data_IF_445705246219
#
_entry.id   IF_445705246219
#
_cell.length_a   1.000
_cell.length_b   1.000
_cell.length_c   1.000
_cell.angle_alpha   90.00
_cell.angle_beta   90.00
_cell.angle_gamma   90.00
#
_symmetry.space_group_name_H-M   'P 1'
#
loop_
_entity.id
_entity.type
_entity.pdbx_description
1 polymer ?
#
# COMPACT_ATOMS: atom_id res chain seq x y z
N UNK A 1 30.30 -12.11 -8.02
CA UNK A 1 29.03 -12.95 -8.54
C UNK A 1 27.56 -12.76 -8.10
N UNK A 2 26.98 -11.45 -8.05
CA UNK A 2 26.02 -10.94 -7.48
C UNK A 2 24.68 -11.45 -8.05
N UNK A 3 24.72 -12.80 -7.00
CA UNK A 3 23.22 -13.27 -7.42
C UNK A 3 22.40 -12.38 -7.83
N UNK A 4 21.31 -12.79 -8.90
CA UNK A 4 20.40 -11.71 -9.46
C UNK A 4 19.05 -12.27 -8.41
N UNK A 5 18.88 -12.02 -8.15
CA UNK A 5 17.53 -12.36 -7.52
C UNK A 5 16.66 -12.47 -8.31
N UNK A 6 16.05 -13.53 -8.40
CA UNK A 6 14.48 -13.66 -9.57
C UNK A 6 13.69 -12.94 -9.18
N UNK A 7 13.33 -11.78 -9.62
CA UNK A 7 12.34 -10.83 -8.99
C UNK A 7 10.95 -11.13 -9.62
N UNK A 8 10.89 -12.28 -10.60
CA UNK A 8 9.62 -12.87 -11.66
C UNK A 8 9.26 -13.74 -10.96
N UNK A 9 9.89 -14.71 -9.98
CA UNK A 9 8.79 -15.69 -9.52
C UNK A 9 7.92 -15.34 -9.12
N UNK A 10 7.60 -14.06 -8.06
CA UNK A 10 6.29 -13.64 -8.02
C UNK A 10 5.07 -13.28 -9.18
N UNK A 11 5.50 -13.52 -10.06
CA UNK A 11 4.37 -13.57 -11.63
C UNK A 11 3.62 -14.16 -11.30
N UNK A 12 4.02 -15.71 -10.79
CA UNK A 12 2.94 -16.57 -11.17
C UNK A 12 1.84 -16.76 -9.26
N UNK A 13 2.12 -15.35 -8.53
CA UNK A 13 0.92 -15.63 -7.34
C UNK A 13 -0.09 -14.80 -8.01
N UNK A 14 -1.35 -14.99 -7.97
CA UNK A 14 -2.76 -14.73 -8.29
C UNK A 14 -3.63 -14.50 -7.45
N UNK A 15 -4.79 -13.72 -7.59
CA UNK A 15 -6.07 -14.28 -6.58
C UNK A 15 -6.44 -15.34 -6.24
N UNK A 16 -6.55 -16.10 -7.38
CA UNK A 16 -6.48 -18.36 -7.15
C UNK A 16 -5.54 -18.72 -6.44
N UNK A 17 -4.16 -18.17 -5.77
CA UNK A 17 -3.62 -19.12 -5.44
C UNK A 17 -3.63 -19.62 -4.45
N UNK A 18 -3.70 -20.93 -3.71
CA UNK A 18 -4.30 -21.48 -2.93
C UNK A 18 -4.04 -20.91 -1.61
N UNK A 19 -2.03 -20.96 -1.36
CA UNK A 19 -1.89 -19.70 0.09
C UNK A 19 -2.08 -18.73 0.39
N UNK A 20 -2.42 -17.80 -0.88
CA UNK A 20 -2.94 -16.70 -0.98
C UNK A 20 -4.35 -16.51 -0.51
N UNK A 21 -5.47 -17.31 -1.01
CA UNK A 21 -6.95 -17.77 -0.74
C UNK A 21 -6.85 -17.80 0.69
N UNK A 22 -6.17 -18.74 1.15
CA UNK A 22 -5.99 -19.12 3.06
C UNK A 22 -5.44 -17.67 3.70
N UNK A 23 -4.42 -17.10 3.10
CA UNK A 23 -3.98 -16.12 3.89
C UNK A 23 -4.99 -15.04 3.82
N UNK A 24 -5.59 -14.55 2.55
CA UNK A 24 -7.09 -13.69 2.58
C UNK A 24 -7.60 -14.09 3.27
N UNK A 25 -8.35 -15.38 3.62
CA UNK A 25 -9.80 -15.92 4.39
C UNK A 25 -9.44 -15.64 5.78
N UNK A 26 -8.36 -16.24 6.53
CA UNK A 26 -7.76 -16.10 7.62
C UNK A 26 -7.65 -14.45 8.05
N UNK A 27 -7.17 -13.76 7.15
CA UNK A 27 -7.08 -12.22 7.76
C UNK A 27 -8.72 -11.80 7.71
N UNK A 28 -9.72 -12.22 7.12
CA UNK A 28 -10.60 -11.70 7.10
C UNK A 28 -11.42 -12.01 8.29
N UNK A 29 -11.18 -13.28 8.78
CA UNK A 29 -11.98 -14.25 9.65
C UNK A 29 -11.39 -13.61 10.69
N UNK A 30 -10.27 -13.14 10.76
CA UNK A 30 -9.48 -12.23 12.67
C UNK A 30 -9.64 -11.17 12.48
N UNK A 31 -10.16 -10.12 10.99
CA UNK A 31 -11.34 -9.12 11.44
C UNK A 31 -12.64 -9.00 11.88
N UNK A 32 -12.87 -9.84 11.98
CA UNK A 32 -14.51 -9.98 12.79
C UNK A 32 -14.75 -10.31 14.49
N UNK A 33 -13.20 -10.53 14.72
CA UNK A 33 -12.87 -10.12 16.41
C UNK A 33 -12.25 -9.13 16.97
N UNK A 34 -11.43 -8.35 15.61
CA UNK A 34 -10.64 -7.21 16.11
C UNK A 34 -11.51 -6.07 16.55
N UNK A 35 -11.23 -5.36 17.57
CA UNK A 35 -11.69 -3.78 17.33
C UNK A 35 -11.00 -2.82 16.71
N UNK A 36 -11.47 -1.48 17.00
CA UNK A 36 -11.14 -0.31 15.92
C UNK A 36 -9.04 -0.68 15.80
N UNK A 37 -8.68 -0.47 17.19
CA UNK A 37 -7.43 -0.41 17.20
C UNK A 37 -6.09 -1.91 17.12
N UNK A 38 -7.09 -2.69 16.44
CA UNK A 38 -6.48 -3.80 16.29
C UNK A 38 -6.28 -5.10 17.05
N UNK A 39 -6.81 -4.27 18.63
CA UNK A 39 -7.25 -5.50 19.42
C UNK A 39 -8.02 -6.73 19.29
N UNK A 40 -8.13 -8.09 20.11
CA UNK A 40 -9.03 -8.68 20.43
C UNK A 40 -9.35 -9.10 22.29
N UNK A 41 -10.33 -7.82 22.65
CA UNK A 41 -10.19 -7.83 24.04
C UNK A 41 -10.99 -8.81 24.06
N UNK A 42 -11.89 -10.07 23.44
CA UNK A 42 -12.60 -11.34 23.78
C UNK A 42 -11.69 -12.20 24.33
N UNK A 43 -11.49 -12.59 25.58
CA UNK A 43 -10.45 -13.63 25.49
C UNK A 43 -11.24 -14.85 25.16
N UNK A 44 -12.97 -14.73 24.68
CA UNK A 44 -13.43 -16.11 24.64
C UNK A 44 -13.15 -16.44 22.60
N UNK A 45 -12.22 -15.35 21.98
CA UNK A 45 -12.31 -15.40 20.88
C UNK A 45 -10.87 -15.65 20.75
N UNK A 46 -10.01 -15.51 21.76
CA UNK A 46 -8.21 -16.08 21.69
C UNK A 46 -8.07 -17.42 21.39
N UNK A 47 -9.11 -18.34 20.84
CA UNK A 47 -8.34 -19.96 20.75
C UNK A 47 -8.55 -19.66 19.17
N UNK A 48 -9.71 -19.20 18.83
CA UNK A 48 -10.09 -18.88 17.14
C UNK A 48 -9.42 -18.40 16.61
N UNK A 49 -8.59 -17.00 16.96
CA UNK A 49 -7.68 -15.97 16.70
C UNK A 49 -6.55 -16.42 16.59
N UNK A 50 -6.06 -17.88 17.55
CA UNK A 50 -4.70 -18.21 17.49
C UNK A 50 -4.78 -19.38 16.13
N UNK A 51 -5.86 -20.17 16.08
CA UNK A 51 -5.95 -21.25 15.04
C UNK A 51 -5.53 -20.14 13.48
N UNK A 52 -6.17 -18.87 13.51
CA UNK A 52 -6.66 -17.98 12.47
C UNK A 52 -4.55 -17.09 11.89
N UNK A 53 -4.62 -17.00 13.02
CA UNK A 53 -2.85 -16.89 13.18
C UNK A 53 -1.87 -17.50 12.50
N UNK A 54 -1.90 -18.49 12.97
CA UNK A 54 -1.43 -20.03 12.32
C UNK A 54 -1.48 -20.11 11.13
N UNK A 55 -2.73 -20.21 10.31
CA UNK A 55 -3.35 -20.34 9.15
C UNK A 55 -2.14 -19.27 7.98
N UNK A 56 -2.16 -17.82 9.20
CA UNK A 56 -1.62 -16.70 7.76
C UNK A 56 -0.34 -17.11 8.27
N UNK A 57 0.33 -17.59 8.80
CA UNK A 57 1.95 -17.83 9.47
C UNK A 57 2.09 -18.96 8.34
N UNK A 58 2.03 -20.03 8.57
CA UNK A 58 1.26 -21.12 7.54
C UNK A 58 1.76 -20.72 6.08
N UNK A 59 0.52 -19.62 5.30
CA UNK A 59 0.51 -19.29 4.33
C UNK A 59 1.68 -18.31 4.12
N UNK A 60 1.71 -17.59 4.43
CA UNK A 60 3.30 -16.48 4.73
C UNK A 60 4.24 -16.84 4.06
N UNK A 61 4.37 -18.40 4.95
CA UNK A 61 5.79 -19.07 4.81
C UNK A 61 5.99 -20.12 3.57
N UNK A 62 4.90 -20.34 2.70
CA UNK A 62 4.14 -21.18 1.71
C UNK A 62 4.76 -19.99 0.48
N UNK A 63 3.98 -18.77 0.72
CA UNK A 63 4.46 -17.78 -0.29
C UNK A 63 5.43 -17.06 -0.20
N UNK A 64 6.31 -17.31 0.72
CA UNK A 64 7.71 -16.40 0.82
C UNK A 64 8.96 -16.78 0.06
N UNK A 65 9.07 -17.71 -0.52
CA UNK A 65 10.03 -18.52 -1.44
C UNK A 65 9.82 -17.63 -3.00
N UNK A 66 8.43 -16.98 -3.14
CA UNK A 66 7.85 -16.60 -4.27
C UNK A 66 8.29 -14.54 -4.37
N UNK A 67 8.68 -14.09 -3.37
CA UNK A 67 9.33 -12.95 -2.43
C UNK A 67 10.55 -12.96 -2.26
N UNK A 68 11.76 -13.30 -2.80
CA UNK A 68 12.83 -13.36 -2.27
C UNK A 68 13.27 -12.04 -2.32
N UNK A 69 13.02 -11.09 -2.23
CA UNK A 69 13.46 -9.82 -1.95
C UNK A 69 12.31 -9.14 -1.06
N UNK A 70 11.57 -9.53 -0.35
CA UNK A 70 10.57 -9.59 0.71
C UNK A 70 11.09 -10.42 2.35
N UNK A 71 11.92 -11.14 1.78
CA UNK A 71 12.28 -12.57 2.90
C UNK A 71 12.51 -11.89 4.28
N UNK A 72 13.18 -10.73 4.49
CA UNK A 72 13.36 -10.42 5.97
C UNK A 72 12.28 -9.17 6.67
N UNK A 73 11.68 -9.07 5.30
CA UNK A 73 10.36 -8.52 5.98
C UNK A 73 9.30 -9.48 6.47
N UNK A 74 9.28 -10.89 5.94
CA UNK A 74 7.88 -11.72 5.62
C UNK A 74 8.50 -12.17 7.17
N UNK A 75 9.82 -12.60 7.64
CA UNK A 75 10.12 -13.34 8.49
C UNK A 75 9.72 -12.32 9.71
N UNK A 76 10.03 -10.97 9.48
CA UNK A 76 9.59 -10.05 10.82
C UNK A 76 8.14 -10.04 10.47
N UNK A 77 7.63 -10.05 9.85
CA UNK A 77 6.07 -10.42 9.88
C UNK A 77 5.13 -11.77 10.52
N UNK A 78 6.38 -12.45 10.57
CA UNK A 78 5.71 -14.09 11.09
C UNK A 78 6.15 -13.90 12.47
N UNK A 79 6.70 -13.07 13.16
CA UNK A 79 8.02 -13.07 14.46
C UNK A 79 6.78 -11.66 15.07
N UNK A 80 6.20 -10.70 14.39
CA UNK A 80 5.34 -10.07 15.09
C UNK A 80 3.70 -10.29 15.10
N UNK A 81 3.82 -11.37 14.50
CA UNK A 81 2.18 -12.31 14.60
C UNK A 81 2.56 -12.87 16.03
N UNK A 82 3.92 -13.69 15.79
CA UNK A 82 4.11 -14.34 17.04
C UNK A 82 3.84 -13.61 18.34
N UNK A 83 4.20 -12.22 18.18
CA UNK A 83 4.64 -11.28 19.66
C UNK A 83 3.27 -10.88 19.84
N UNK A 84 2.54 -10.69 18.94
CA UNK A 84 1.14 -10.52 19.02
C UNK A 84 0.12 -11.27 19.86
N UNK A 85 0.00 -12.93 19.37
CA UNK A 85 -0.67 -13.81 19.54
C UNK A 85 -0.03 -14.32 21.41
N UNK A 86 1.64 -14.14 21.93
CA UNK A 86 1.91 -14.40 22.90
C UNK A 86 1.63 -13.24 23.99
N UNK A 87 1.30 -12.28 23.06
CA UNK A 87 1.35 -11.03 24.25
C UNK A 87 -0.65 -10.95 24.51
N UNK A 88 -1.32 -11.97 24.26
CA UNK A 88 -3.08 -12.06 23.79
C UNK A 88 -3.51 -10.86 23.24
N UNK A 89 -3.04 -10.61 21.71
CA UNK A 89 -3.93 -9.84 21.43
C UNK A 89 -4.71 -8.62 21.91
N UNK A 90 -3.36 -8.11 22.46
CA UNK A 90 -3.48 -6.52 22.98
C UNK A 90 -3.49 -5.54 21.34
N UNK A 91 -3.09 -4.52 21.90
CA UNK A 91 -3.42 -3.57 20.24
C UNK A 91 -1.86 -4.02 19.80
N UNK A 92 -1.81 -4.58 18.68
CA UNK A 92 -0.67 -4.40 17.87
C UNK A 92 0.59 -3.36 17.49
N UNK A 93 1.72 -4.46 17.43
CA UNK A 93 3.15 -3.70 17.52
C UNK A 93 3.99 -4.01 16.17
N UNK A 94 4.18 -3.54 15.48
CA UNK A 94 4.32 -4.30 13.69
C UNK A 94 5.65 -3.32 13.17
N UNK A 95 6.15 -2.66 14.53
CA UNK A 95 7.79 -1.63 14.18
C UNK A 95 8.89 -2.40 13.49
N UNK A 96 8.82 -4.11 14.38
CA UNK A 96 9.87 -4.41 13.55
C UNK A 96 9.78 -4.95 11.72
N UNK A 97 8.73 -5.57 11.28
CA UNK A 97 8.32 -5.86 9.73
C UNK A 97 8.17 -4.58 9.35
N UNK A 98 7.87 -3.08 9.49
CA UNK A 98 7.87 -2.07 8.76
C UNK A 98 9.01 -1.44 8.54
N UNK A 99 10.26 -1.73 9.35
CA UNK A 99 11.58 -1.38 9.34
C UNK A 99 12.25 -2.24 8.41
N UNK A 100 11.86 -3.77 7.91
CA UNK A 100 12.41 -3.97 7.06
C UNK A 100 11.63 -4.13 5.90
N UNK A 101 10.49 -3.68 5.45
CA UNK A 101 9.60 -3.43 4.42
C UNK A 101 10.47 -2.10 4.07
N UNK A 102 10.82 -2.82 2.38
CA UNK A 102 11.26 -1.60 1.59
C UNK A 102 11.10 -1.50 -0.26
N UNK A 103 9.86 -1.72 -0.26
CA UNK A 103 8.97 -1.63 -1.67
C UNK A 103 9.97 -0.25 -2.50
N UNK A 104 9.90 0.52 -2.31
CA UNK A 104 11.02 1.36 -2.87
C UNK A 104 12.52 0.90 -3.37
N UNK A 105 12.77 -0.15 -2.80
CA UNK A 105 14.24 -0.63 -3.04
C UNK A 105 14.18 -1.47 -4.37
N UNK A 106 13.03 -2.10 -4.97
CA UNK A 106 12.63 -2.89 -5.72
C UNK A 106 11.50 -2.24 -6.94
N UNK A 107 12.14 -0.84 -7.40
CA UNK A 107 11.48 -0.20 -8.31
C UNK A 107 11.65 -0.78 -9.75
N UNK A 108 10.97 -2.26 -9.80
CA UNK A 108 10.89 -2.65 -11.33
C UNK A 108 9.86 -3.08 -11.77
N UNK A 109 9.21 -2.76 -12.67
CA UNK A 109 7.61 -3.04 -13.64
C UNK A 109 7.49 -4.61 -13.25
N UNK A 110 6.13 -4.84 -12.94
CA UNK A 110 6.01 -5.84 -12.28
C UNK A 110 6.37 -6.99 -11.47
N UNK A 111 7.25 -6.47 -10.89
CA UNK A 111 7.42 -6.74 -9.20
C UNK A 111 6.52 -6.85 -8.15
N UNK A 112 6.36 -7.91 -7.45
CA UNK A 112 4.71 -7.86 -6.79
C UNK A 112 5.44 -8.14 -5.30
N UNK A 113 4.88 -7.65 -4.09
CA UNK A 113 4.60 -7.94 -2.85
C UNK A 113 3.75 -8.39 -2.20
N UNK A 114 4.03 -9.05 -1.28
CA UNK A 114 3.15 -9.82 0.40
C UNK A 114 2.86 -8.91 0.75
N UNK A 115 2.08 -8.06 1.11
CA UNK A 115 1.95 -6.80 2.17
C UNK A 115 0.71 -7.24 3.57
N UNK A 116 1.82 -7.73 4.56
CA UNK A 116 0.60 -8.22 5.45
C UNK A 116 0.96 -7.44 6.88
N UNK A 117 -0.05 -6.18 7.36
CA UNK A 117 0.32 -5.41 8.50
C UNK A 117 -1.70 -5.55 8.77
N UNK A 118 -0.98 -5.17 10.54
CA UNK A 118 -2.45 -4.39 10.92
C UNK A 118 -2.21 -2.86 10.71
N UNK A 119 -2.83 -2.35 10.28
CA UNK A 119 -3.13 -0.85 9.45
C UNK A 119 -4.32 -0.77 8.94
N UNK A 120 -4.58 0.92 9.16
CA UNK A 120 -6.10 1.61 8.29
C UNK A 120 -5.38 2.03 6.82
N UNK A 121 -7.01 1.54 6.18
CA UNK A 121 -6.51 2.03 4.92
C UNK A 121 -6.82 3.33 4.49
N UNK A 122 -6.62 4.29 4.14
CA UNK A 122 -6.52 5.64 3.79
C UNK A 122 -7.44 6.12 2.85
N UNK A 123 -8.19 6.96 3.44
CA UNK A 123 -9.51 7.63 2.69
C UNK A 123 -10.59 6.08 2.83
N UNK A 124 -10.22 4.66 3.36
CA UNK A 124 -11.49 3.59 3.08
C UNK A 124 -11.38 3.85 4.62
N UNK A 125 -11.13 2.65 5.81
CA UNK A 125 -11.24 2.53 7.05
C UNK A 125 -10.31 3.23 8.03
N UNK A 126 -10.79 3.68 9.23
CA UNK A 126 -9.68 4.30 10.72
C UNK A 126 -9.45 2.77 10.95
N UNK A 127 -10.02 1.70 10.88
CA UNK A 127 -9.75 0.66 12.19
C UNK A 127 -8.34 0.08 11.74
N UNK A 128 -7.54 -0.43 12.54
CA UNK A 128 -6.09 -0.95 12.24
C UNK A 128 -6.58 -2.31 12.46
N UNK A 129 -7.08 -3.25 11.71
CA UNK A 129 -7.24 -4.25 10.91
C UNK A 129 -6.21 -4.97 10.49
N UNK A 130 -5.87 -6.32 10.93
CA UNK A 130 -4.49 -6.92 10.18
C UNK A 130 -5.68 -6.94 8.39
N UNK A 131 -4.83 -6.51 7.46
CA UNK A 131 -4.82 -6.10 5.98
C UNK A 131 -4.16 -7.43 5.31
N UNK A 132 -4.37 -8.24 4.50
CA UNK A 132 -3.63 -8.86 3.66
C UNK A 132 -3.69 -8.18 2.11
N UNK A 133 -2.58 -7.93 1.32
CA UNK A 133 -2.63 -7.17 -0.21
C UNK A 133 -1.37 -7.98 -0.51
N UNK A 134 -1.68 -8.21 -2.07
CA UNK A 134 -0.96 -8.30 -3.09
C UNK A 134 -0.94 -7.49 -3.88
N UNK A 135 0.33 -6.74 -3.79
CA UNK A 135 0.47 -5.59 -5.39
C UNK A 135 1.87 -5.72 -5.98
N UNK A 136 1.47 -5.24 -7.04
CA UNK A 136 2.50 -5.35 -8.28
C UNK A 136 2.62 -3.89 -8.55
N UNK A 137 4.13 -3.80 -8.41
CA UNK A 137 5.21 -2.51 -8.93
C UNK A 137 4.77 -1.92 -10.08
N UNK A 138 4.46 -0.60 -10.67
CA UNK A 138 4.44 0.27 -11.80
C UNK A 138 5.25 0.82 -12.01
N UNK A 139 6.24 0.27 -12.37
CA UNK A 139 7.62 1.04 -13.08
C UNK A 139 8.11 1.13 -14.40
N UNK A 140 7.13 1.70 -15.80
CA UNK A 140 7.05 1.32 -17.13
C UNK A 140 8.72 2.73 -17.30
N UNK A 141 9.03 1.82 -18.68
CA UNK A 141 10.64 2.40 -18.99
C UNK A 141 10.45 3.75 -18.83
N UNK A 142 9.46 4.94 -19.50
CA UNK A 142 9.76 5.64 -19.59
C UNK A 142 9.52 6.71 -17.64
N UNK A 143 8.92 6.33 -17.14
CA UNK A 143 9.67 6.33 -15.51
C UNK A 143 10.73 6.56 -15.50
N UNK A 144 11.27 4.95 -15.27
CA UNK A 144 12.39 4.28 -15.13
C UNK A 144 13.45 5.55 -15.70
N UNK A 145 13.10 6.03 -17.05
CA UNK A 145 14.60 7.23 -17.47
C UNK A 145 14.01 8.66 -16.74
N UNK A 146 12.97 9.62 -15.97
CA UNK A 146 12.46 10.16 -15.10
C UNK A 146 13.58 10.13 -14.16
N UNK A 147 12.99 9.31 -13.63
CA UNK A 147 13.76 8.75 -12.51
C UNK A 147 14.96 8.87 -12.08
N UNK A 148 15.55 8.78 -13.38
CA UNK A 148 17.32 8.15 -13.70
C UNK A 148 17.75 9.38 -13.65
N UNK A 149 16.93 10.37 -13.92
CA UNK A 149 17.13 12.62 -14.29
C UNK A 149 17.43 13.04 -13.07
N UNK A 150 16.75 14.49 -13.47
CA UNK A 150 16.53 15.32 -12.31
C UNK A 150 15.51 14.91 -11.71
N UNK A 151 14.51 14.00 -12.17
CA UNK A 151 12.98 13.70 -11.21
C UNK A 151 13.20 12.93 -10.67
N UNK A 152 14.10 12.30 -9.95
CA UNK A 152 14.26 11.12 -9.03
C UNK A 152 13.22 11.58 -7.76
N UNK A 153 12.46 10.44 -7.88
CA UNK A 153 11.95 11.05 -6.28
C UNK A 153 11.83 9.17 -5.60
N UNK A 154 12.80 9.10 -4.89
CA UNK A 154 13.33 8.15 -3.62
C UNK A 154 12.13 7.72 -2.67
N UNK A 155 11.00 7.71 -2.63
CA UNK A 155 10.01 7.76 -1.08
C UNK A 155 8.84 7.05 -2.20
N UNK A 156 8.56 6.92 -3.05
CA UNK A 156 7.15 6.79 -3.86
C UNK A 156 7.59 5.74 -4.63
N UNK A 157 6.72 4.67 -4.81
CA UNK A 157 6.68 3.34 -5.62
C UNK A 157 5.32 3.20 -6.05
N UNK A 158 4.49 3.64 -7.37
CA UNK A 158 3.52 3.47 -7.90
C UNK A 158 3.03 2.10 -8.35
N UNK A 159 2.20 1.78 -7.66
CA UNK A 159 1.53 -0.16 -7.60
C UNK A 159 0.22 -0.10 -7.72
N UNK A 160 -0.30 -1.03 -8.67
CA UNK A 160 -1.24 -1.65 -8.36
C UNK A 160 -2.03 -2.76 -7.72
N UNK A 161 -3.23 -3.31 -7.17
CA UNK A 161 -3.82 -4.27 -6.56
C UNK A 161 -4.09 -5.42 -8.07
N UNK A 162 -3.60 -6.95 -7.30
CA UNK A 162 -3.58 -8.30 -7.79
C UNK A 162 -4.92 -8.34 -6.95
N UNK A 163 -4.59 -8.16 -5.66
CA UNK A 163 -5.79 -8.61 -5.03
C UNK A 163 -5.40 -8.29 -3.19
N UNK A 164 -6.93 -7.94 -2.60
CA UNK A 164 -7.08 -7.45 -1.29
C UNK A 164 -7.90 -7.91 -0.10
N UNK A 165 -7.48 -7.50 0.59
CA UNK A 165 -8.89 -7.87 2.07
C UNK A 165 -10.13 -6.78 2.48
N UNK A 166 -10.60 -6.59 2.76
CA UNK A 166 -11.76 -5.58 2.46
C UNK A 166 -11.77 -4.88 2.91
N UNK A 167 -10.79 -4.23 3.74
CA UNK A 167 -10.28 -2.87 4.16
C UNK A 167 -10.08 -2.11 2.83
N UNK A 168 -9.33 -2.90 1.78
CA UNK A 168 -9.44 -1.72 0.86
C UNK A 168 -10.41 -1.84 -0.55
N UNK A 169 -11.24 -2.28 -0.28
CA UNK A 169 -12.54 -2.16 -1.22
C UNK A 169 -13.14 -1.04 -1.01
N UNK A 170 -12.65 0.27 -1.04
CA UNK A 170 -13.06 1.68 -0.61
C UNK A 170 -11.86 2.62 -1.45
N UNK A 171 -11.98 3.64 -1.37
CA UNK A 171 -11.30 4.63 -1.77
C UNK A 171 -9.40 4.58 -1.60
N UNK A 172 -9.16 3.42 -0.82
CA UNK A 172 -7.36 3.68 -0.65
C UNK A 172 -7.01 4.15 -1.78
N UNK A 173 -5.89 4.95 -1.73
CA UNK A 173 -5.37 5.66 -2.51
C UNK A 173 -3.62 5.19 -2.26
N UNK A 174 -3.13 5.00 -0.99
CA UNK A 174 -1.59 5.25 -0.94
C UNK A 174 -1.51 3.94 0.51
N UNK A 175 -0.18 3.95 0.54
CA UNK A 175 0.10 2.90 2.08
C UNK A 175 1.39 3.40 2.48
N UNK A 176 1.59 3.77 3.53
CA UNK A 176 2.80 4.51 4.64
C UNK A 176 3.21 3.72 5.70
N UNK A 177 3.95 3.65 6.14
CA UNK A 177 4.44 3.20 7.26
C UNK A 177 3.87 3.87 8.35
N UNK A 178 3.50 5.32 8.92
CA UNK A 178 2.19 5.72 9.65
C UNK A 178 1.02 5.17 8.99
N UNK A 179 0.26 4.36 8.34
CA UNK A 179 -0.93 3.50 8.65
C UNK A 179 -0.38 2.16 9.24
N UNK A 180 0.65 1.68 9.78
CA UNK A 180 0.77 0.74 10.39
C UNK A 180 0.62 0.79 11.64
N UNK A 181 0.36 0.02 12.53
CA UNK A 181 0.40 -0.51 14.07
C UNK A 181 1.59 0.07 14.21
N UNK A 182 1.66 0.54 15.01
CA UNK A 182 2.54 0.84 15.60
C UNK A 182 3.21 1.90 16.96
N UNK A 183 4.26 1.50 18.29
CA UNK A 183 4.25 2.57 19.33
C UNK A 183 5.07 3.66 19.04
N UNK A 184 5.98 3.27 18.04
CA UNK A 184 6.66 4.08 17.37
C UNK A 184 6.58 4.37 16.20
N UNK A 185 6.75 5.70 15.42
CA UNK A 185 6.47 5.80 14.17
C UNK A 185 7.78 5.88 13.83
N UNK A 186 8.43 5.48 12.77
CA UNK A 186 9.30 5.41 11.69
C UNK A 186 9.29 6.78 11.07
N UNK A 187 10.75 6.96 10.53
CA UNK A 187 10.61 8.29 9.70
C UNK A 187 9.99 7.50 8.92
N UNK A 188 9.46 8.49 7.28
CA UNK A 188 8.67 8.52 6.73
C UNK A 188 9.74 8.08 5.69
N UNK A 189 9.96 6.67 5.43
CA UNK A 189 10.89 6.27 4.04
C UNK A 189 10.35 5.78 2.97
N UNK A 190 8.94 5.41 2.74
CA UNK A 190 8.65 5.03 1.46
C UNK A 190 7.03 5.60 1.40
N UNK A 191 6.16 5.03 0.50
CA UNK A 191 5.49 5.49 0.27
C UNK A 191 4.39 4.45 -0.78
N UNK A 192 3.32 3.61 -0.93
CA UNK A 192 3.28 2.67 -2.43
C UNK A 192 1.71 3.74 -2.43
N UNK A 193 1.44 4.23 -3.87
CA UNK A 193 0.50 4.71 -4.15
C UNK A 193 -0.29 3.99 -4.95
N UNK A 194 -1.64 3.52 -5.31
CA UNK A 194 -2.24 2.87 -5.68
C UNK A 194 -3.06 3.48 -7.14
N UNK A 195 -2.25 3.46 -8.24
CA UNK A 195 -2.58 4.14 -9.95
C UNK A 195 -3.66 3.43 -10.05
N UNK A 196 -4.05 1.95 -10.13
CA UNK A 196 -5.64 1.66 -10.54
C UNK A 196 -6.61 2.24 -10.30
N UNK A 197 -6.64 2.76 -8.66
CA UNK A 197 -7.48 2.97 -8.05
C UNK A 197 -7.68 4.60 -8.46
N UNK A 198 -6.53 5.22 -8.21
CA UNK A 198 -6.75 6.96 -8.57
C UNK A 198 -7.56 6.68 -10.02
N UNK A 199 -7.29 5.97 -11.32
CA UNK A 199 -7.42 5.57 -12.49
C UNK A 199 -9.42 5.57 -12.69
N UNK A 200 -9.09 4.51 -11.55
CA UNK A 200 -10.95 3.76 -11.75
C UNK A 200 -11.80 5.02 -10.99
N UNK A 201 -11.29 6.21 -10.15
CA UNK A 201 -11.78 7.01 -9.28
C UNK A 201 -12.29 8.02 -10.38
N UNK A 202 -11.07 8.35 -11.41
CA UNK A 202 -11.21 9.37 -11.81
C UNK A 202 -12.07 9.23 -13.27
N UNK A 203 -12.30 8.20 -13.97
CA UNK A 203 -13.12 7.70 -14.74
C UNK A 203 -14.58 8.26 -14.42
N UNK A 204 -15.16 7.46 -13.18
CA UNK A 204 -16.21 7.78 -12.68
C UNK A 204 -16.59 9.21 -12.34
N UNK A 205 -15.76 9.80 -11.61
CA UNK A 205 -15.99 11.31 -11.23
C UNK A 205 -16.04 11.93 -12.79
N UNK A 206 -15.25 12.11 -13.17
CA UNK A 206 -15.49 12.59 -15.10
C UNK A 206 -16.40 12.68 -15.39
N UNK A 207 -16.84 11.38 -15.74
CA UNK A 207 -18.13 10.49 -16.36
C UNK A 207 -19.68 11.62 -15.86
N UNK A 208 -19.48 11.35 -14.22
CA UNK A 208 -20.38 11.76 -13.59
C UNK A 208 -20.43 13.23 -13.75
N UNK A 209 -19.44 14.39 -13.74
CA UNK A 209 -19.62 15.65 -13.51
C UNK A 209 -19.84 16.29 -14.86
N UNK A 210 -19.10 15.22 -16.09
CA UNK A 210 -19.66 15.93 -17.43
C UNK A 210 -21.10 15.58 -17.57
N UNK A 211 -22.07 14.51 -17.07
CA UNK A 211 -23.07 14.38 -17.32
C UNK A 211 -24.07 15.53 -16.34
N UNK A 212 -24.14 15.57 -15.40
CA UNK A 212 -24.07 16.75 -14.39
C UNK A 212 -24.07 18.30 -15.02
N UNK A 213 -22.68 18.43 -15.49
CA UNK A 213 -22.74 20.22 -15.74
C UNK A 213 -22.93 20.36 -17.24
N UNK A 214 -23.32 18.80 -18.51
CA UNK A 214 -23.32 18.82 -19.76
C UNK A 214 -22.54 19.29 -20.53
N UNK A 215 -21.13 19.05 -20.18
CA UNK A 215 -19.70 19.50 -20.89
C UNK A 215 -19.72 18.15 -21.86
N UNK A 216 -19.32 19.22 -22.99
CA UNK A 216 -18.47 17.65 -23.72
C UNK A 216 -17.27 17.58 -23.22
N UNK A 217 -16.46 16.57 -23.03
CA UNK A 217 -15.13 15.83 -22.63
C UNK A 217 -13.91 16.16 -24.23
N UNK A 218 -13.04 17.35 -23.98
CA UNK A 218 -12.27 16.85 -24.95
C UNK A 218 -11.45 15.54 -25.15
N UNK A 219 -11.21 14.86 -26.67
CA UNK A 219 -10.72 14.00 -27.31
C UNK A 219 -10.06 13.32 -26.02
N UNK A 220 -9.42 14.10 -25.47
CA UNK A 220 -7.40 13.78 -24.88
C UNK A 220 -8.41 12.71 -23.39
N UNK A 221 -9.25 13.89 -22.78
CA UNK A 221 -9.86 13.49 -21.60
C UNK A 221 -11.07 12.21 -21.76
N UNK A 222 -11.79 12.23 -23.23
CA UNK A 222 -12.70 11.20 -23.43
C UNK A 222 -11.43 9.70 -23.35
N UNK A 223 -10.29 9.80 -24.29
CA UNK A 223 -9.80 8.87 -24.33
C UNK A 223 -8.80 8.13 -23.37
N UNK A 224 -8.55 9.07 -22.05
CA UNK A 224 -8.47 8.38 -20.61
C UNK A 224 -9.32 8.24 -20.23
N UNK A 225 -10.59 8.01 -19.99
CA UNK A 225 -11.77 7.15 -19.54
C UNK A 225 -12.02 5.81 -20.37
N UNK A 226 -11.57 5.41 -21.57
CA UNK A 226 -11.58 4.63 -21.84
C UNK A 226 -10.41 3.30 -22.01
N UNK A 227 -9.17 4.28 -21.74
CA UNK A 227 -8.17 3.64 -21.84
C UNK A 227 -7.06 3.72 -20.59
N UNK A 228 -7.53 2.23 -20.01
CA UNK A 228 -7.01 2.56 -18.11
C UNK A 228 -5.78 2.39 -18.39
N UNK A 229 -4.96 1.90 -19.25
CA UNK A 229 -3.44 1.70 -18.83
C UNK A 229 -2.66 3.37 -19.20
N UNK A 230 -3.48 3.89 -20.29
CA UNK A 230 -2.99 5.37 -20.39
C UNK A 230 -3.50 6.47 -19.12
N UNK A 231 -4.66 5.99 -18.89
CA UNK A 231 -4.81 6.33 -17.30
C UNK A 231 -4.13 6.28 -16.17
N UNK A 232 -3.65 5.14 -16.04
CA UNK A 232 -2.61 4.68 -15.14
C UNK A 232 -1.33 5.51 -14.94
N UNK A 233 -0.63 5.10 -16.58
CA UNK A 233 0.39 5.91 -16.26
C UNK A 233 0.46 7.45 -16.46
N UNK A 234 -0.72 7.84 -16.53
CA UNK A 234 -0.59 9.45 -16.32
C UNK A 234 -0.62 9.76 -15.18
N UNK A 235 -1.25 8.73 -14.27
CA UNK A 235 -0.99 9.35 -12.96
C UNK A 235 -0.46 9.03 -12.54
N UNK A 236 0.78 7.83 -12.56
CA UNK A 236 1.90 7.66 -12.49
C UNK A 236 3.06 8.93 -12.42
N UNK A 237 2.98 9.52 -13.57
CA UNK A 237 3.55 10.66 -14.24
C UNK A 237 2.99 12.17 -13.34
N UNK A 238 1.70 12.11 -13.03
CA UNK A 238 1.29 13.16 -12.29
C UNK A 238 1.59 13.12 -10.59
N UNK A 239 2.06 12.04 -10.04
CA UNK A 239 1.69 11.79 -8.65
C UNK A 239 4.01 11.97 -8.75
N UNK A 240 4.50 11.35 -9.67
CA UNK A 240 5.79 11.67 -9.65
C UNK A 240 6.22 13.20 -9.57
N UNK A 241 5.86 13.79 -10.18
CA UNK A 241 5.65 15.27 -10.17
C UNK A 241 5.54 16.28 -9.50
N UNK A 242 4.75 15.79 -8.86
CA UNK A 242 3.61 16.54 -8.09
C UNK A 242 4.20 16.64 -6.49
N UNK A 243 4.25 15.03 -6.26
CA UNK A 243 4.93 14.26 -4.59
C UNK A 243 6.59 15.10 -4.89
N UNK A 244 7.71 15.14 -5.91
CA UNK A 244 8.37 15.77 -6.05
C UNK A 244 8.29 17.35 -5.33
N UNK A 245 7.39 17.99 -6.36
CA UNK A 245 7.48 18.97 -6.07
C UNK A 245 7.40 19.23 -4.55
N UNK A 246 6.05 19.17 -4.23
CA UNK A 246 6.47 18.97 -2.44
C UNK A 246 7.67 18.66 -2.01
N UNK A 247 8.59 18.14 -1.91
CA UNK A 247 10.07 17.44 -1.34
C UNK A 247 11.10 18.75 -2.04
N UNK A 248 10.87 19.22 -3.22
CA UNK A 248 11.62 20.54 -3.84
C UNK A 248 11.36 21.70 -3.07
N UNK A 249 12.94 22.82 -3.05
CA UNK A 249 12.60 24.17 -2.38
C UNK A 249 13.37 23.82 -1.29
N UNK A 250 13.81 25.39 -0.57
CA UNK A 250 13.91 25.27 0.57
C UNK A 250 13.55 25.13 2.20
N UNK A 251 12.55 24.00 2.10
CA UNK A 251 11.59 23.76 3.04
C UNK A 251 11.86 22.21 2.45
N UNK A 252 12.24 21.07 3.25
CA UNK A 252 12.19 19.69 2.79
C UNK A 252 10.73 19.63 3.65
N UNK A 253 10.49 18.39 2.92
CA UNK A 253 9.14 17.41 3.26
C UNK A 253 9.15 16.94 4.76
N UNK A 254 8.36 17.78 5.83
CA UNK A 254 9.02 17.44 6.82
C UNK A 254 7.06 16.72 7.14
N UNK A 255 6.30 15.77 7.47
CA UNK A 255 5.42 15.68 8.32
C UNK A 255 4.62 16.61 9.41
N UNK A 256 5.87 16.63 10.36
CA UNK A 256 4.86 17.45 11.39
C UNK A 256 5.21 19.26 10.58
N UNK A 257 5.79 19.38 9.47
CA UNK A 257 5.43 20.57 9.12
C UNK A 257 4.43 21.02 7.98
N UNK A 258 3.72 19.83 7.53
CA UNK A 258 2.41 19.95 6.73
C UNK A 258 1.36 19.91 7.79
N UNK A 259 1.62 19.30 9.55
CA UNK A 259 0.70 19.30 10.20
C UNK A 259 0.14 20.74 10.69
N UNK A 260 1.45 21.12 10.81
CA UNK A 260 0.79 22.54 11.19
C UNK A 260 0.68 23.57 10.36
N UNK A 261 1.14 23.37 9.10
CA UNK A 261 0.62 24.46 7.77
C UNK A 261 -0.82 24.15 7.48
N UNK A 262 -1.55 22.92 7.89
CA UNK A 262 -2.91 22.27 7.83
C UNK A 262 -4.08 23.76 8.01
N UNK A 263 -3.73 23.96 9.62
CA UNK A 263 -5.06 25.17 10.25
C UNK A 263 -4.41 26.22 9.14
N UNK A 264 -3.94 26.76 8.22
CA UNK A 264 -3.70 28.00 7.81
C UNK A 264 -3.71 27.80 6.40
N UNK A 265 -4.59 28.33 5.81
CA UNK A 265 -4.90 27.74 4.19
C UNK A 265 -3.62 27.88 3.45
N UNK A 266 -2.00 27.66 4.04
CA UNK A 266 -0.72 27.88 3.66
C UNK A 266 -0.77 26.29 2.90
N UNK A 267 -1.67 25.08 3.54
CA UNK A 267 -1.89 23.68 2.59
C UNK A 267 -2.10 23.89 0.81
N UNK A 268 -3.36 24.68 1.20
CA UNK A 268 -3.62 25.13 -0.16
C UNK A 268 -2.72 25.51 -0.89
N UNK A 269 -1.88 26.88 -0.69
CA UNK A 269 -0.62 27.22 -1.06
C UNK A 269 0.35 26.46 -1.86
N UNK A 270 0.80 25.19 -0.82
CA UNK A 270 1.82 24.11 -1.43
C UNK A 270 0.65 23.28 -2.28
N UNK A 271 -0.22 23.11 -2.38
CA UNK A 271 -0.43 22.17 -3.57
C UNK A 271 -0.87 22.91 -5.04
N UNK A 272 -0.74 24.13 -5.08
CA UNK A 272 -0.30 25.24 -6.23
C UNK A 272 0.95 25.37 -6.47
N UNK A 273 1.71 24.88 -6.13
CA UNK A 273 3.56 24.87 -5.98
C UNK A 273 3.39 23.90 -7.34
#
# INVERSE_FOLDING_TARGET
MTNVLDLTAAADITETTPAWVALKNAAIALQAMQIKDGSIPEASNHASARELVAVMVESISELAPSFPHDASYLDAVIADLGRWVEGGFGEPDFLASILEFAPAANRVNGVRHLVVFPMYTQNGSTNRFVEAVLIEVMWPDFIAELEAGDYNNKLFVPVRFIDFTPGYDTNSAVLFPETVAMREVPAFTWGAIFQDREAARFAVVTEAAAEITGLELPADAAELLTNQKLSEETFIMWDLIHDRTHMSGDLPFDPFMIKQRMPFFLYGLEELR
#
